data_IF_690251602148
#
_entry.id   IF_690251602148
#
_cell.length_a   1.000
_cell.length_b   1.000
_cell.length_c   1.000
_cell.angle_alpha   90.00
_cell.angle_beta   90.00
_cell.angle_gamma   90.00
#
_symmetry.space_group_name_H-M   'P 1'
#
loop_
_entity.id
_entity.type
_entity.pdbx_description
1 polymer ?
#
# COMPACT_ATOMS: atom_id res chain seq x y z
N UNK A 1 -67.33 28.24 -28.83
CA UNK A 1 -66.14 27.54 -27.93
C UNK A 1 -66.05 26.89 -28.09
N UNK A 2 -64.76 26.59 -28.71
CA UNK A 2 -63.95 25.17 -29.08
C UNK A 2 -63.07 24.62 -28.16
N UNK A 3 -63.35 23.26 -27.76
CA UNK A 3 -63.01 22.32 -26.69
C UNK A 3 -61.47 22.16 -27.02
N UNK A 4 -60.48 22.19 -26.38
CA UNK A 4 -59.10 21.97 -26.82
C UNK A 4 -59.06 20.44 -26.87
N UNK A 5 -58.51 19.61 -27.73
CA UNK A 5 -57.85 18.48 -27.56
C UNK A 5 -56.99 17.84 -26.75
N UNK A 6 -57.86 16.71 -25.64
CA UNK A 6 -57.33 15.86 -25.29
C UNK A 6 -55.66 15.32 -25.66
N UNK A 7 -54.80 15.29 -24.61
CA UNK A 7 -53.55 14.68 -25.24
C UNK A 7 -53.45 12.93 -24.99
N UNK A 8 -53.39 12.26 -25.89
CA UNK A 8 -53.83 10.65 -25.93
C UNK A 8 -52.64 10.17 -25.16
N UNK A 9 -53.49 8.84 -24.10
CA UNK A 9 -52.94 8.22 -23.43
C UNK A 9 -51.40 7.16 -24.39
N UNK A 10 -50.29 7.77 -24.40
CA UNK A 10 -49.03 6.97 -25.31
C UNK A 10 -48.53 6.15 -23.96
N UNK A 11 -49.21 5.34 -24.16
CA UNK A 11 -48.44 3.72 -23.38
C UNK A 11 -46.95 4.16 -22.94
N UNK A 12 -46.71 4.71 -21.65
CA UNK A 12 -45.23 5.03 -21.30
C UNK A 12 -45.12 3.39 -20.93
N UNK A 13 -44.42 2.65 -22.03
CA UNK A 13 -43.25 1.13 -21.66
C UNK A 13 -42.48 1.35 -21.06
N UNK A 14 -41.84 0.80 -19.84
CA UNK A 14 -40.48 1.15 -19.19
C UNK A 14 -39.79 0.73 -19.86
N UNK A 15 -38.32 1.19 -20.14
CA UNK A 15 -37.69 0.41 -20.74
C UNK A 15 -36.80 -1.10 -20.22
N UNK A 16 -36.50 -1.95 -21.35
CA UNK A 16 -36.29 -2.85 -20.71
C UNK A 16 -34.98 -3.29 -19.47
N UNK A 17 -35.66 -4.12 -18.17
CA UNK A 17 -34.28 -4.13 -17.36
C UNK A 17 -33.61 -4.83 -17.79
N UNK A 18 -31.73 -4.42 -17.67
CA UNK A 18 -31.03 -4.77 -18.07
C UNK A 18 -30.40 -6.32 -17.21
N UNK A 19 -29.98 -7.18 -17.78
CA UNK A 19 -30.16 -8.03 -16.51
C UNK A 19 -28.94 -8.17 -15.21
N UNK A 20 -29.18 -8.25 -14.42
CA UNK A 20 -28.67 -8.08 -12.98
C UNK A 20 -27.63 -8.70 -13.45
N UNK A 21 -26.56 -8.37 -13.37
CA UNK A 21 -25.16 -8.65 -12.79
C UNK A 21 -25.23 -9.83 -11.33
N UNK A 22 -25.52 -10.61 -11.39
CA UNK A 22 -25.41 -11.25 -10.12
C UNK A 22 -23.96 -11.74 -9.64
N UNK A 23 -23.85 -11.02 -8.65
CA UNK A 23 -22.05 -11.41 -8.11
C UNK A 23 -22.03 -12.62 -7.85
N UNK A 24 -21.25 -13.24 -8.77
CA UNK A 24 -20.52 -14.60 -8.83
C UNK A 24 -19.70 -14.77 -7.62
N UNK A 25 -19.97 -14.89 -6.20
CA UNK A 25 -19.56 -15.01 -5.06
C UNK A 25 -18.00 -16.07 -5.40
N UNK A 26 -17.11 -15.81 -5.84
CA UNK A 26 -16.21 -17.08 -5.97
C UNK A 26 -15.67 -17.14 -4.81
N UNK A 27 -15.63 -18.83 -4.45
CA UNK A 27 -14.96 -19.08 -3.01
C UNK A 27 -13.49 -18.26 -2.97
N UNK A 28 -13.40 -18.03 -1.70
CA UNK A 28 -12.33 -17.16 -1.19
C UNK A 28 -10.56 -18.21 -1.78
N UNK A 29 -9.06 -17.24 -2.05
CA UNK A 29 -8.34 -18.19 -2.48
C UNK A 29 -8.12 -19.04 -1.21
N UNK A 30 -7.35 -20.14 -1.68
CA UNK A 30 -7.24 -20.60 -0.38
C UNK A 30 -5.61 -19.91 0.19
N UNK A 31 -5.80 -19.73 1.57
CA UNK A 31 -5.13 -19.15 2.37
C UNK A 31 -3.76 -19.41 2.37
N UNK A 32 -2.98 -18.49 2.39
CA UNK A 32 -1.71 -18.71 2.26
C UNK A 32 -1.19 -19.19 3.85
N UNK A 33 -0.75 -20.48 3.78
CA UNK A 33 -0.24 -20.82 5.28
C UNK A 33 1.13 -20.14 5.74
N UNK A 34 1.05 -19.15 6.64
CA UNK A 34 2.03 -18.51 7.02
C UNK A 34 2.54 -19.57 8.06
N UNK A 35 3.48 -20.02 7.15
CA UNK A 35 4.11 -21.04 8.24
C UNK A 35 5.47 -19.85 9.52
N UNK A 36 5.09 -19.89 10.70
CA UNK A 36 5.97 -19.09 11.62
C UNK A 36 7.05 -19.66 11.25
N UNK A 37 7.97 -18.85 10.60
CA UNK A 37 9.40 -18.64 10.47
C UNK A 37 10.16 -18.00 11.89
N UNK A 38 9.89 -19.30 12.50
CA UNK A 38 11.02 -18.65 13.97
C UNK A 38 11.60 -17.15 13.29
N UNK A 39 11.83 -15.99 14.41
CA UNK A 39 13.11 -14.92 14.20
C UNK A 39 14.40 -15.94 14.41
N UNK A 40 15.13 -16.20 14.28
CA UNK A 40 16.50 -17.05 14.06
C UNK A 40 17.27 -15.47 14.79
N UNK A 41 17.44 -15.45 15.74
CA UNK A 41 18.22 -14.41 16.64
C UNK A 41 19.89 -14.42 16.10
N UNK A 42 20.11 -13.93 15.10
CA UNK A 42 21.47 -13.83 14.96
C UNK A 42 22.03 -13.66 16.52
N UNK A 43 23.12 -14.52 16.28
CA UNK A 43 24.00 -14.92 17.80
C UNK A 43 24.91 -13.16 17.69
N UNK A 44 24.45 -12.43 19.02
CA UNK A 44 25.17 -11.41 19.18
C UNK A 44 26.70 -11.31 19.13
N UNK A 45 27.61 -10.78 18.44
CA UNK A 45 28.88 -10.75 18.51
C UNK A 45 29.56 -10.60 19.70
N UNK A 46 30.20 -11.19 20.66
CA UNK A 46 30.76 -10.33 22.09
C UNK A 46 31.94 -9.78 21.46
N UNK A 47 31.83 -8.73 21.76
CA UNK A 47 32.94 -7.68 21.83
C UNK A 47 34.03 -8.54 22.45
N UNK A 48 34.93 -9.61 22.04
CA UNK A 48 35.84 -10.07 22.93
C UNK A 48 36.92 -9.51 21.90
N UNK A 49 37.68 -8.03 22.72
CA UNK A 49 39.05 -7.25 22.54
C UNK A 49 40.12 -8.47 22.88
N UNK A 50 40.31 -8.93 21.70
CA UNK A 50 41.59 -9.61 22.01
C UNK A 50 42.95 -8.51 21.15
N UNK A 51 43.83 -8.42 21.41
CA UNK A 51 44.66 -7.93 21.13
C UNK A 51 45.89 -8.10 19.28
N UNK A 52 45.90 -6.89 19.24
CA UNK A 52 46.19 -7.11 17.67
C UNK A 52 47.93 -7.67 17.74
N UNK A 53 48.32 -8.63 16.71
CA UNK A 53 49.45 -9.27 16.43
C UNK A 53 49.65 -8.09 14.87
N UNK A 54 51.03 -7.60 15.16
CA UNK A 54 51.46 -6.91 13.37
C UNK A 54 51.64 -7.49 12.15
N UNK A 55 51.59 -6.94 11.10
CA UNK A 55 50.88 -7.03 10.13
C UNK A 55 51.31 -7.76 9.06
N UNK A 56 51.33 -8.77 8.11
CA UNK A 56 51.80 -9.64 7.31
C UNK A 56 51.89 -8.61 6.04
N UNK A 57 53.14 -8.89 4.89
CA UNK A 57 53.52 -8.38 4.03
C UNK A 57 52.49 -8.20 3.11
N UNK A 58 52.22 -7.29 2.22
CA UNK A 58 51.41 -6.90 1.38
C UNK A 58 50.58 -7.84 0.41
N UNK A 59 49.18 -8.89 0.58
CA UNK A 59 48.55 -9.37 0.09
C UNK A 59 47.83 -8.22 -0.53
N UNK A 60 47.42 -8.60 -1.80
CA UNK A 60 46.77 -7.32 -2.79
C UNK A 60 45.37 -7.75 -1.89
N UNK A 61 44.87 -6.85 -1.38
CA UNK A 61 43.12 -7.06 -0.62
C UNK A 61 42.21 -7.12 -2.53
N UNK A 62 41.38 -7.87 -2.47
CA UNK A 62 40.49 -7.43 -3.77
C UNK A 62 40.03 -6.33 -3.03
N UNK A 63 39.50 -5.43 -4.14
CA UNK A 63 38.96 -4.37 -3.49
C UNK A 63 37.77 -4.73 -3.89
N UNK A 64 36.35 -4.43 -2.15
CA UNK A 64 35.54 -4.82 -2.09
C UNK A 64 35.04 -3.71 -2.99
N UNK A 65 34.18 -3.98 -3.93
CA UNK A 65 33.85 -2.73 -4.95
C UNK A 65 32.18 -2.78 -3.70
N UNK A 66 32.14 -1.57 -3.32
CA UNK A 66 30.96 -0.94 -2.44
C UNK A 66 30.01 -1.92 -3.40
N UNK A 67 28.60 -1.87 -2.32
CA UNK A 67 27.16 -2.59 -2.40
C UNK A 67 27.05 -1.45 -3.46
N UNK A 68 25.84 -2.43 -4.29
CA UNK A 68 24.69 -1.42 -5.37
C UNK A 68 24.49 -0.23 -4.41
N UNK A 69 24.32 0.63 -4.93
CA UNK A 69 23.09 1.77 -4.45
C UNK A 69 21.85 1.10 -4.34
N UNK A 70 20.74 1.54 -3.21
CA UNK A 70 19.90 1.13 -3.12
C UNK A 70 19.23 2.07 -4.54
N UNK A 71 18.12 1.63 -4.99
CA UNK A 71 17.20 2.11 -6.05
C UNK A 71 16.72 3.42 -5.52
N UNK A 72 17.00 4.59 -6.29
CA UNK A 72 16.00 5.72 -6.16
C UNK A 72 14.52 5.76 -5.86
N UNK A 73 13.88 6.48 -5.12
CA UNK A 73 12.68 6.84 -4.93
C UNK A 73 12.03 7.80 -6.27
N UNK A 74 11.36 7.23 -6.75
CA UNK A 74 10.39 8.12 -7.86
C UNK A 74 9.29 8.25 -7.79
N UNK A 75 8.58 9.71 -7.26
CA UNK A 75 7.12 10.25 -6.95
C UNK A 75 6.56 9.61 -8.44
N UNK A 76 4.97 9.70 -7.37
CA UNK A 76 4.08 9.03 -8.90
C UNK A 76 3.24 9.99 -9.08
N UNK A 77 3.36 10.62 -10.30
CA UNK A 77 2.29 11.22 -10.78
C UNK A 77 0.84 11.29 -10.53
N UNK A 78 -0.01 10.24 -10.71
CA UNK A 78 -1.45 10.57 -9.73
C UNK A 78 -1.36 9.07 -9.16
N UNK A 79 -1.63 9.87 -7.86
CA UNK A 79 -1.92 9.01 -7.00
C UNK A 79 -3.28 8.71 -6.96
N UNK A 80 -4.16 9.23 -7.63
CA UNK A 80 -5.61 9.00 -7.74
C UNK A 80 -6.16 7.36 -8.13
N UNK A 81 -5.03 7.16 -8.63
CA UNK A 81 -5.85 5.76 -9.11
C UNK A 81 -6.08 4.85 -8.52
N UNK A 82 -6.92 3.50 -8.22
CA UNK A 82 -7.75 2.67 -7.39
C UNK A 82 -6.50 2.01 -6.77
N UNK A 83 -5.58 1.36 -7.46
CA UNK A 83 -4.36 0.64 -6.60
C UNK A 83 -3.81 1.21 -5.92
N UNK A 84 -3.73 2.76 -5.90
CA UNK A 84 -3.12 3.25 -4.89
C UNK A 84 -4.07 3.84 -3.17
N UNK A 85 -5.06 3.90 -3.98
CA UNK A 85 -6.53 4.44 -3.01
C UNK A 85 -6.49 3.41 -2.19
N UNK A 86 -6.45 2.11 -3.00
CA UNK A 86 -6.77 1.04 -1.90
C UNK A 86 -5.98 0.51 -1.14
N UNK A 87 -4.28 0.76 -1.12
CA UNK A 87 -2.78 0.50 -0.43
C UNK A 87 -3.19 1.37 1.21
N UNK A 88 -3.54 2.87 0.22
CA UNK A 88 -3.57 4.05 1.39
C UNK A 88 -5.03 3.56 2.16
N UNK A 89 -6.19 3.01 1.97
CA UNK A 89 -6.80 2.70 2.34
C UNK A 89 -7.02 1.29 4.08
N UNK A 90 -6.19 0.59 3.30
CA UNK A 90 -5.47 -0.68 3.89
C UNK A 90 -4.74 0.05 5.14
N UNK A 91 -3.59 0.05 4.76
CA UNK A 91 -2.50 1.06 5.24
C UNK A 91 -3.22 1.70 6.94
N UNK A 92 -4.25 2.80 6.59
CA UNK A 92 -4.76 3.45 7.46
C UNK A 92 -5.89 2.14 8.21
N UNK A 93 -6.10 1.56 7.85
CA UNK A 93 -7.56 0.64 8.65
C UNK A 93 -6.48 -0.54 9.60
N UNK A 94 -5.14 -0.45 8.94
CA UNK A 94 -4.43 -2.11 9.76
C UNK A 94 -3.75 -1.16 10.84
N UNK A 95 -3.16 0.57 10.62
CA UNK A 95 -3.03 1.59 11.79
C UNK A 95 -3.82 1.74 12.84
N UNK A 96 -5.01 2.20 12.10
CA UNK A 96 -6.44 2.62 13.32
C UNK A 96 -6.15 1.18 14.28
N UNK A 97 -6.48 -0.14 13.55
CA UNK A 97 -6.31 -1.45 14.47
C UNK A 97 -5.55 -1.68 15.62
N UNK A 98 -4.15 -1.26 14.69
CA UNK A 98 -3.01 -1.17 15.76
C UNK A 98 -3.50 -1.05 16.96
N UNK A 99 -3.07 0.86 16.85
CA UNK A 99 -3.36 1.74 17.77
C UNK A 99 -4.64 1.52 18.48
N UNK A 100 -5.46 1.20 17.92
CA UNK A 100 -6.89 1.43 18.89
C UNK A 100 -7.92 2.35 18.63
N UNK A 101 -7.29 3.68 17.53
CA UNK A 101 -7.75 4.51 17.80
C UNK A 101 -8.97 4.24 16.46
N UNK A 102 -9.95 5.26 16.11
CA UNK A 102 -10.98 5.63 14.75
C UNK A 102 -9.90 6.35 13.88
N UNK A 103 -9.51 5.96 12.89
CA UNK A 103 -8.87 6.80 11.66
C UNK A 103 -9.47 6.45 10.43
N UNK A 104 -9.74 7.65 9.58
CA UNK A 104 -10.44 7.54 8.63
C UNK A 104 -9.73 8.02 7.88
N UNK A 105 -10.02 7.17 6.11
CA UNK A 105 -9.08 7.65 5.28
C UNK A 105 -9.62 8.55 4.02
N UNK A 106 -8.98 9.83 4.20
CA UNK A 106 -9.41 10.74 2.96
C UNK A 106 -8.95 10.70 1.53
N UNK A 107 -7.82 10.64 1.75
CA UNK A 107 -7.09 10.75 0.01
C UNK A 107 -5.63 10.50 0.62
N UNK A 108 -5.00 9.83 -0.49
CA UNK A 108 -3.71 10.18 -0.73
C UNK A 108 -3.04 11.83 -1.09
N UNK A 109 -2.26 11.94 -0.77
CA UNK A 109 -1.12 13.19 -0.61
C UNK A 109 -0.49 13.25 -1.33
N UNK A 110 0.59 12.16 -1.24
CA UNK A 110 1.77 11.73 -2.40
C UNK A 110 2.09 10.50 -2.10
N UNK A 111 2.85 9.90 -3.35
CA UNK A 111 3.45 8.65 -3.30
C UNK A 111 4.47 8.22 -4.08
N UNK A 112 5.32 7.51 -3.41
CA UNK A 112 6.57 7.36 -4.29
C UNK A 112 6.88 5.87 -3.83
N UNK A 113 7.74 5.33 -5.27
CA UNK A 113 8.01 3.58 -5.42
C UNK A 113 9.55 3.74 -5.58
N UNK A 114 9.72 3.05 -4.93
CA UNK A 114 11.23 1.90 -5.00
C UNK A 114 10.99 0.72 -5.95
N UNK A 115 12.01 0.72 -7.01
CA UNK A 115 11.85 -0.74 -7.39
C UNK A 115 12.89 -1.71 -5.93
N UNK A 116 12.15 -2.98 -5.92
CA UNK A 116 12.68 -4.28 -5.49
C UNK A 116 12.34 -5.57 -6.02
N UNK A 117 13.36 -6.39 -4.97
CA UNK A 117 13.18 -7.62 -5.95
C UNK A 117 12.59 -8.13 -5.32
N UNK A 118 11.31 -8.78 -6.77
CA UNK A 118 9.90 -8.80 -6.46
C UNK A 118 8.63 -8.25 -6.24
N UNK A 119 8.94 -6.58 -6.65
CA UNK A 119 8.02 -5.73 -7.12
C UNK A 119 8.40 -4.36 -6.54
N UNK A 120 7.29 -3.80 -5.73
CA UNK A 120 7.86 -2.10 -5.38
C UNK A 120 7.21 -2.08 -4.20
N UNK A 121 8.74 -1.28 -3.37
CA UNK A 121 7.93 -0.43 -1.98
C UNK A 121 7.24 0.87 -2.48
N UNK A 122 6.16 0.75 -2.00
CA UNK A 122 5.49 2.39 -1.88
C UNK A 122 5.70 3.01 -0.67
N UNK A 123 6.23 3.97 -0.59
CA UNK A 123 5.86 5.73 0.18
C UNK A 123 4.75 6.55 0.11
N UNK A 124 3.42 5.99 1.01
CA UNK A 124 2.25 6.44 0.84
C UNK A 124 2.39 7.54 2.04
N UNK A 125 1.60 9.53 1.91
CA UNK A 125 1.59 10.48 2.54
C UNK A 125 -0.04 10.17 2.20
N UNK A 126 -0.96 9.95 3.47
CA UNK A 126 -1.96 10.54 3.52
C UNK A 126 -2.95 11.71 4.50
N UNK A 127 -3.70 12.01 3.87
CA UNK A 127 -4.74 12.39 4.51
C UNK A 127 -5.94 11.86 5.36
N UNK A 128 -5.60 11.96 6.91
CA UNK A 128 -6.51 11.36 7.40
C UNK A 128 -7.30 11.64 8.40
N UNK A 129 -8.27 11.76 8.53
CA UNK A 129 -9.39 12.02 10.00
C UNK A 129 -9.77 11.55 11.02
N UNK A 130 -10.54 11.34 12.20
CA UNK A 130 -10.97 10.76 13.01
C UNK A 130 -10.15 11.08 14.31
N UNK A 131 -10.66 10.42 15.68
CA UNK A 131 -10.30 10.55 16.64
C UNK A 131 -8.66 10.06 17.29
N UNK A 132 -7.93 9.61 16.82
CA UNK A 132 -6.50 9.46 16.31
C UNK A 132 -5.50 10.20 15.54
N UNK A 133 -6.46 10.95 14.03
CA UNK A 133 -5.62 11.83 13.55
C UNK A 133 -4.82 13.17 14.49
N UNK A 134 -3.99 13.18 13.98
CA UNK A 134 -2.72 14.65 14.70
C UNK A 134 -2.76 15.34 14.10
N UNK A 135 -3.17 16.43 14.15
CA UNK A 135 -3.16 18.16 12.75
C UNK A 135 -1.63 18.02 13.08
N UNK A 136 -0.81 18.16 11.41
CA UNK A 136 0.08 18.66 11.18
C UNK A 136 0.64 19.68 11.76
N UNK A 137 1.57 19.40 12.46
CA UNK A 137 2.49 20.76 12.77
C UNK A 137 3.37 21.49 12.26
N UNK A 138 3.12 22.51 11.44
CA UNK A 138 3.85 23.41 11.16
C UNK A 138 5.02 24.44 11.87
#
# INVERSE_FOLDING_TARGET
MAAAPSPSLATYLPPPLTPASTPVFLPPPPTPESTPVSPEIPPTPAWTLVSSPSPPPAASTPVSSPPPAPPAWTPVVDVNVQSIRQVGQFAVRIHALHLGVDLVFVKVVSCQTQPSDGGYIYQLVVAVTGSGAKSPQY
#
